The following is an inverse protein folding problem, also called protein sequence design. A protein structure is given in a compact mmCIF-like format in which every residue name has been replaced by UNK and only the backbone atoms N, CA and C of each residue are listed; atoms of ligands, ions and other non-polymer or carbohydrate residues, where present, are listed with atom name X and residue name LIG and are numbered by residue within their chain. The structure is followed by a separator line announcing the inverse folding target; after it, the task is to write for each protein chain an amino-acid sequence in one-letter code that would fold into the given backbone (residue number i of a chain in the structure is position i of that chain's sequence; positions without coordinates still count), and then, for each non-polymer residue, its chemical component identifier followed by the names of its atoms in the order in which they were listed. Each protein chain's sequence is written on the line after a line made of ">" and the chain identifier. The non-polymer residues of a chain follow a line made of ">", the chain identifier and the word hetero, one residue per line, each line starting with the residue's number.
data_IF_212783435927
#
_entry.id   IF_212783435927
#
_cell.length_a   1.000
_cell.length_b   1.000
_cell.length_c   1.000
_cell.angle_alpha   90.00
_cell.angle_beta   90.00
_cell.angle_gamma   90.00
#
_symmetry.space_group_name_H-M   'P 1'
#
loop_
_entity.id
_entity.type
_entity.pdbx_description
1 polymer ?
#
# COMPACT_ATOMS: atom_id res chain seq x y z
N UNK A 1 23.98 -24.21 12.46
CA UNK A 1 23.19 -23.44 11.55
C UNK A 1 21.95 -24.66 11.57
N UNK A 2 20.51 -23.65 11.52
CA UNK A 2 19.11 -24.62 10.97
C UNK A 2 19.81 -24.78 9.92
N UNK A 3 19.28 -25.79 9.24
CA UNK A 3 19.02 -26.63 7.44
C UNK A 3 17.75 -25.90 7.13
N UNK A 4 17.51 -25.25 6.04
CA UNK A 4 16.44 -25.00 5.47
C UNK A 4 14.98 -25.97 5.52
N UNK A 5 16.05 -27.38 5.38
CA UNK A 5 14.49 -28.35 6.13
C UNK A 5 14.03 -28.58 7.55
N UNK A 6 14.76 -27.67 8.73
CA UNK A 6 14.47 -28.13 9.65
C UNK A 6 13.72 -26.43 10.35
N UNK A 7 13.67 -25.53 9.16
CA UNK A 7 12.86 -24.53 9.66
C UNK A 7 11.22 -24.71 9.66
N UNK A 8 10.81 -24.47 10.61
CA UNK A 8 9.68 -25.35 11.22
C UNK A 8 8.31 -23.75 10.45
N UNK A 9 8.57 -22.53 9.97
CA UNK A 9 7.73 -21.90 9.45
C UNK A 9 7.87 -21.54 7.54
N UNK A 10 7.05 -21.75 7.42
CA UNK A 10 6.80 -21.58 5.66
C UNK A 10 6.80 -20.23 5.69
N UNK A 11 7.59 -19.43 5.07
CA UNK A 11 7.87 -18.07 5.11
C UNK A 11 7.83 -17.83 3.29
N UNK A 12 6.37 -17.57 3.03
CA UNK A 12 6.33 -17.48 1.61
C UNK A 12 6.71 -16.23 1.36
N UNK A 13 6.87 -15.43 0.11
CA UNK A 13 6.70 -16.39 -1.31
C UNK A 13 7.61 -17.34 -1.75
N UNK A 14 9.03 -16.77 -1.58
CA UNK A 14 10.64 -16.49 -1.77
C UNK A 14 11.33 -17.86 -1.48
N UNK A 15 10.31 -18.92 -0.90
CA UNK A 15 11.25 -19.92 -0.37
C UNK A 15 12.44 -20.87 -0.23
N UNK A 16 12.43 -21.40 -1.66
CA UNK A 16 13.53 -22.27 -1.60
C UNK A 16 15.26 -21.75 -1.77
N UNK A 17 15.64 -20.58 -2.66
CA UNK A 17 16.62 -19.76 -2.35
C UNK A 17 16.41 -18.66 -1.32
N UNK A 18 15.68 -18.40 -0.76
CA UNK A 18 15.28 -16.86 0.23
C UNK A 18 15.96 -17.61 1.61
N UNK A 19 15.60 -18.80 2.05
CA UNK A 19 16.06 -19.55 3.06
C UNK A 19 17.62 -20.34 3.09
N UNK A 20 18.25 -20.30 2.02
CA UNK A 20 19.15 -20.65 1.98
C UNK A 20 20.55 -19.40 2.35
N UNK A 21 19.70 -18.01 2.54
CA UNK A 21 20.75 -17.53 2.65
C UNK A 21 20.09 -16.35 4.01
N UNK A 22 18.99 -16.73 4.91
CA UNK A 22 18.71 -16.86 6.08
C UNK A 22 19.59 -17.77 7.28
N UNK A 23 20.14 -17.04 7.86
CA UNK A 23 20.97 -17.62 9.16
C UNK A 23 20.18 -17.14 10.24
N UNK A 24 20.15 -18.03 11.77
CA UNK A 24 19.80 -17.15 12.78
C UNK A 24 20.53 -16.07 12.95
N UNK A 25 21.31 -15.47 13.01
CA UNK A 25 22.13 -14.60 13.40
C UNK A 25 21.49 -13.15 12.43
N UNK A 26 20.52 -13.24 11.08
CA UNK A 26 20.03 -12.46 10.74
C UNK A 26 18.74 -12.33 10.88
N UNK A 27 18.15 -12.59 12.08
CA UNK A 27 16.25 -12.79 12.31
C UNK A 27 16.46 -11.68 13.03
N UNK A 28 15.35 -10.48 13.01
CA UNK A 28 15.10 -9.45 13.29
C UNK A 28 14.56 -9.58 14.68
N UNK A 29 15.00 -9.20 15.79
CA UNK A 29 14.66 -9.37 17.38
C UNK A 29 14.28 -8.09 17.82
N UNK A 30 15.08 -7.04 17.44
CA UNK A 30 14.44 -5.77 18.14
C UNK A 30 14.21 -4.85 17.04
N UNK A 31 13.32 -3.78 17.95
CA UNK A 31 13.11 -2.37 16.53
C UNK A 31 13.39 -1.37 17.86
N UNK A 32 13.67 0.03 16.99
CA UNK A 32 13.79 1.37 17.50
C UNK A 32 13.63 2.47 16.44
N UNK A 33 12.87 3.49 16.54
CA UNK A 33 12.55 4.40 16.17
C UNK A 33 12.81 3.65 14.32
N UNK A 34 13.32 4.35 13.60
CA UNK A 34 13.91 3.59 12.15
C UNK A 34 14.86 2.29 11.77
N UNK A 35 14.83 2.02 12.92
CA UNK A 35 15.95 0.91 12.79
C UNK A 35 15.86 -0.64 13.21
N UNK A 36 16.13 -1.50 12.59
CA UNK A 36 16.26 -2.97 13.70
C UNK A 36 17.46 -3.72 13.39
N UNK A 37 17.22 -4.58 14.86
CA UNK A 37 18.19 -5.05 15.39
C UNK A 37 18.29 -6.97 15.23
N UNK A 38 18.99 -7.02 14.61
CA UNK A 38 18.96 -8.74 14.06
C UNK A 38 19.79 -9.73 15.61
N UNK A 39 19.47 -10.74 15.67
CA UNK A 39 20.03 -12.14 16.35
C UNK A 39 21.70 -11.66 16.68
N UNK A 40 22.06 -11.03 16.01
CA UNK A 40 23.44 -11.32 16.04
C UNK A 40 23.68 -9.90 16.32
N UNK A 41 22.74 -8.96 16.57
CA UNK A 41 23.40 -8.13 17.74
C UNK A 41 23.35 -6.72 16.35
N UNK A 42 23.53 -7.07 15.13
CA UNK A 42 23.83 -5.93 14.26
C UNK A 42 22.44 -4.82 14.10
N UNK A 43 22.90 -3.64 13.96
CA UNK A 43 21.55 -2.53 14.17
C UNK A 43 21.80 -2.19 12.62
N UNK A 44 20.73 -2.42 11.84
CA UNK A 44 20.23 -1.87 10.48
C UNK A 44 19.15 -0.83 10.47
N UNK A 45 19.38 0.37 9.51
CA UNK A 45 18.29 1.18 8.89
C UNK A 45 17.31 0.49 8.12
N UNK A 46 15.98 0.64 8.88
CA UNK A 46 15.32 0.03 7.54
C UNK A 46 14.61 1.03 6.94
N UNK A 47 15.17 1.11 5.84
CA UNK A 47 15.04 2.45 4.61
C UNK A 47 13.13 1.28 3.47
N UNK A 48 12.92 0.42 4.57
CA UNK A 48 11.66 -0.30 3.57
C UNK A 48 10.53 -0.10 4.75
N UNK A 49 10.43 0.34 6.07
CA UNK A 49 9.39 0.29 6.78
C UNK A 49 9.04 -0.97 7.15
N UNK A 50 9.66 -1.86 7.13
CA UNK A 50 9.15 -3.42 7.07
C UNK A 50 8.55 -3.92 6.18
N UNK A 51 6.85 -4.31 5.48
CA UNK A 51 6.93 -4.11 4.19
C UNK A 51 5.63 -2.38 4.31
N UNK A 52 6.76 -2.22 4.24
CA UNK A 52 6.04 -0.15 4.00
C UNK A 52 4.62 0.11 4.90
N UNK A 53 4.75 -0.33 5.68
CA UNK A 53 3.90 -0.24 6.86
C UNK A 53 4.41 0.35 8.05
N UNK A 54 5.65 -0.09 9.09
CA UNK A 54 6.56 0.86 9.62
C UNK A 54 6.59 2.12 9.53
N UNK A 55 5.47 3.16 10.07
CA UNK A 55 5.37 4.63 9.29
C UNK A 55 5.74 5.42 10.59
N UNK A 56 5.36 5.33 11.93
CA UNK A 56 5.80 5.94 13.12
C UNK A 56 7.38 5.62 13.47
N UNK A 57 7.71 4.36 12.84
CA UNK A 57 8.76 3.78 13.66
C UNK A 57 8.45 2.73 14.74
N UNK A 58 9.21 1.71 15.28
CA UNK A 58 8.94 0.64 15.52
C UNK A 58 9.12 0.61 17.31
N UNK A 59 8.59 1.96 17.93
CA UNK A 59 8.58 2.14 19.17
C UNK A 59 7.79 3.22 19.78
N UNK A 60 6.97 3.53 19.11
CA UNK A 60 6.23 5.10 19.17
C UNK A 60 5.59 4.49 20.42
N UNK A 61 5.60 5.72 21.35
CA UNK A 61 5.06 5.77 22.93
C UNK A 61 3.63 5.66 22.88
N UNK A 62 3.12 6.56 22.22
CA UNK A 62 1.44 6.49 22.03
C UNK A 62 0.75 5.71 21.57
N UNK A 63 1.61 4.99 20.30
CA UNK A 63 0.75 3.90 19.40
C UNK A 63 0.63 2.67 20.63
N UNK A 64 2.44 2.46 21.47
CA UNK A 64 2.09 1.21 22.51
C UNK A 64 1.42 1.67 23.69
N UNK A 65 1.36 2.50 24.06
CA UNK A 65 0.25 3.11 25.25
C UNK A 65 -1.39 2.93 24.62
N UNK A 66 -1.54 2.98 23.31
CA UNK A 66 -3.18 3.02 23.16
C UNK A 66 -3.74 1.52 23.26
N UNK A 67 -2.60 0.55 22.85
CA UNK A 67 -2.76 -0.89 22.37
C UNK A 67 -2.96 -1.15 23.83
N UNK A 68 -2.19 -0.87 25.05
CA UNK A 68 -1.74 -1.47 26.35
C UNK A 68 -3.68 -1.40 26.89
N UNK A 69 -4.20 0.15 27.51
CA UNK A 69 -5.18 0.67 27.27
C UNK A 69 -6.04 -0.04 27.33
N UNK A 70 -5.93 -0.48 25.55
CA UNK A 70 -7.31 -1.26 25.07
C UNK A 70 -7.39 -2.83 25.04
N UNK A 71 -5.95 -3.54 25.69
CA UNK A 71 -6.03 -4.36 25.67
C UNK A 71 -6.79 -4.46 27.44
N UNK A 72 -6.54 -3.66 27.85
CA UNK A 72 -6.99 -3.67 29.51
C UNK A 72 -8.79 -3.17 29.59
N UNK A 73 -8.75 -2.77 29.01
CA UNK A 73 -10.49 -2.31 28.80
C UNK A 73 -11.53 -3.54 27.65
N UNK A 74 -11.09 -3.44 26.53
CA UNK A 74 -11.95 -4.46 25.75
C UNK A 74 -11.17 -4.75 24.26
N UNK A 75 -10.33 -6.41 24.98
CA UNK A 75 -9.49 -7.15 24.09
C UNK A 75 -10.08 -6.91 22.30
N UNK A 76 -11.45 -7.64 22.57
CA UNK A 76 -12.56 -8.15 21.66
C UNK A 76 -13.63 -7.10 21.19
N UNK A 77 -14.64 -6.58 19.99
CA UNK A 77 -15.81 -6.79 19.55
C UNK A 77 -16.02 -7.36 18.28
N UNK A 78 -16.99 -7.34 17.83
CA UNK A 78 -17.66 -7.53 17.01
C UNK A 78 -18.23 -6.78 15.69
N UNK A 79 -17.48 -6.56 14.70
CA UNK A 79 -18.48 -5.80 13.39
C UNK A 79 -19.04 -6.44 12.88
N UNK A 80 -19.48 -7.52 12.45
CA UNK A 80 -19.92 -8.18 11.25
C UNK A 80 -20.87 -9.28 12.14
N UNK A 81 -22.52 -9.14 11.41
CA UNK A 81 -23.18 -10.25 11.90
C UNK A 81 -24.12 -9.65 12.85
N UNK A 82 -24.45 -10.30 13.90
CA UNK A 82 -25.06 -9.90 14.78
C UNK A 82 -24.59 -9.17 16.30
N UNK A 83 -23.06 -8.77 16.27
CA UNK A 83 -22.15 -8.60 17.06
C UNK A 83 -22.51 -7.19 17.25
N UNK A 84 -22.34 -6.64 18.48
CA UNK A 84 -22.02 -4.87 19.08
C UNK A 84 -21.01 -4.75 18.74
N UNK A 85 -21.20 -3.42 17.74
CA UNK A 85 -19.58 -2.67 17.81
C UNK A 85 -19.31 -2.03 19.13
N UNK A 86 -18.04 -2.23 18.92
CA UNK A 86 -17.40 -1.51 20.40
C UNK A 86 -17.86 0.02 19.97
N UNK A 87 -17.35 0.99 21.10
CA UNK A 87 -17.42 2.36 20.61
C UNK A 87 -16.42 3.01 20.24
N UNK A 88 -15.67 2.38 20.50
CA UNK A 88 -13.96 2.93 20.08
C UNK A 88 -13.76 2.52 18.21
N UNK A 89 -14.86 1.57 17.86
CA UNK A 89 -15.03 1.69 16.20
C UNK A 89 -15.70 3.20 15.82
N UNK A 90 -16.40 3.82 16.12
CA UNK A 90 -17.13 5.17 16.21
C UNK A 90 -16.27 5.98 16.35
N UNK A 91 -15.64 6.01 17.74
CA UNK A 91 -14.40 7.08 17.71
C UNK A 91 -13.54 6.98 16.77
N UNK A 92 -12.69 6.13 16.27
CA UNK A 92 -11.93 5.45 15.13
C UNK A 92 -12.25 6.40 14.07
N UNK A 93 -13.65 6.44 13.41
CA UNK A 93 -13.76 6.25 12.43
C UNK A 93 -14.29 7.97 12.39
N UNK A 94 -15.16 8.35 13.33
CA UNK A 94 -14.95 10.03 13.59
C UNK A 94 -13.56 10.87 13.65
N UNK A 95 -12.74 9.92 14.13
CA UNK A 95 -10.97 10.84 14.19
C UNK A 95 -10.58 10.72 12.99
N UNK A 96 -10.39 9.63 11.95
CA UNK A 96 -10.26 9.70 10.66
C UNK A 96 -10.63 10.45 9.55
N UNK A 97 -11.95 10.53 9.34
CA UNK A 97 -13.00 11.03 8.71
C UNK A 97 -12.18 12.59 8.08
N UNK A 98 -12.46 13.86 9.11
CA UNK A 98 -12.17 14.85 9.00
C UNK A 98 -10.76 14.70 7.85
N UNK A 99 -9.66 14.12 7.86
CA UNK A 99 -8.49 13.95 7.18
C UNK A 99 -8.68 13.58 6.09
N UNK A 100 -9.99 12.70 5.21
CA UNK A 100 -10.05 12.15 4.26
C UNK A 100 -10.20 12.97 3.13
N UNK A 101 -10.78 12.91 1.83
CA UNK A 101 -12.05 13.58 1.03
C UNK A 101 -13.12 13.73 1.50
N UNK A 102 -13.86 14.67 1.41
CA UNK A 102 -15.37 15.41 2.19
C UNK A 102 -16.31 14.53 1.68
N UNK A 103 -16.16 14.72 0.65
CA UNK A 103 -17.52 13.18 0.29
C UNK A 103 -17.67 11.87 0.53
N UNK A 104 -16.18 11.02 1.41
CA UNK A 104 -16.26 10.01 1.65
C UNK A 104 -16.26 10.25 3.20
N UNK A 105 -17.61 9.70 3.59
CA UNK A 105 -17.71 10.15 5.03
C UNK A 105 -18.21 8.35 6.06
N UNK A 106 -18.19 7.50 5.32
CA UNK A 106 -18.10 5.97 5.83
C UNK A 106 -17.03 4.96 5.85
N UNK A 107 -16.54 4.64 6.84
CA UNK A 107 -15.51 3.50 6.76
C UNK A 107 -16.31 2.42 7.32
N UNK A 108 -16.20 1.08 6.22
CA UNK A 108 -15.71 -0.51 6.54
C UNK A 108 -14.52 -0.71 7.20
N UNK A 109 -13.96 -0.95 8.24
CA UNK A 109 -12.97 -2.02 8.56
C UNK A 109 -12.37 -3.28 8.15
N UNK A 110 -11.42 -3.68 7.92
CA UNK A 110 -11.12 -4.88 7.20
C UNK A 110 -9.88 -5.39 7.95
N UNK A 111 -9.59 -6.55 7.80
CA UNK A 111 -8.20 -6.84 9.01
C UNK A 111 -7.38 -6.57 7.90
N UNK A 112 -7.01 -6.31 6.86
CA UNK A 112 -5.68 -6.06 5.75
C UNK A 112 -6.10 -5.74 4.71
N UNK A 113 -5.08 -5.04 3.88
CA UNK A 113 -5.39 -4.59 2.74
C UNK A 113 -5.58 -5.68 1.49
N UNK A 114 -5.71 -6.67 1.69
CA UNK A 114 -6.48 -7.55 0.06
C UNK A 114 -7.29 -7.22 0.32
N UNK A 115 -8.14 -7.89 1.49
CA UNK A 115 -9.68 -7.76 1.77
C UNK A 115 -10.37 -6.16 1.57
N UNK A 116 -9.31 -5.33 2.28
CA UNK A 116 -10.35 -4.29 1.86
C UNK A 116 -10.51 -3.84 0.10
N UNK A 117 -9.49 -4.27 -0.45
CA UNK A 117 -9.88 -4.13 -2.10
C UNK A 117 -10.96 -4.77 -2.21
N UNK A 118 -10.90 -6.01 -1.98
CA UNK A 118 -11.22 -7.20 -2.34
C UNK A 118 -12.91 -7.44 -1.73
N UNK A 119 -13.08 -6.63 -0.64
CA UNK A 119 -14.39 -5.73 -0.68
C UNK A 119 -14.81 -4.87 -1.58
N UNK A 120 -14.33 -3.84 -1.87
CA UNK A 120 -14.41 -2.64 -2.44
C UNK A 120 -15.27 -2.84 -3.77
N UNK A 121 -14.57 -3.72 -4.51
CA UNK A 121 -14.67 -4.85 -5.71
C UNK A 121 -16.21 -5.66 -5.74
N UNK A 122 -16.11 -6.38 -4.65
CA UNK A 122 -16.87 -6.99 -4.47
C UNK A 122 -18.49 -6.26 -4.00
N UNK A 123 -18.24 -5.14 -3.84
CA UNK A 123 -19.36 -3.80 -3.03
C UNK A 123 -20.03 -3.19 -4.27
N UNK A 124 -19.03 -3.16 -5.60
CA UNK A 124 -19.45 -2.64 -6.48
C UNK A 124 -20.09 -3.60 -7.37
N UNK A 125 -19.72 -4.59 -7.65
CA UNK A 125 -20.41 -5.44 -8.57
C UNK A 125 -21.90 -5.63 -7.81
N UNK A 126 -22.13 -6.04 -6.46
CA UNK A 126 -22.93 -6.17 -5.43
C UNK A 126 -24.22 -4.73 -6.23
N UNK A 127 -23.32 -3.74 -5.89
CA UNK A 127 -24.45 -2.50 -6.17
C UNK A 127 -24.89 -2.31 -7.29
N UNK A 128 -24.22 -2.49 -8.41
CA UNK A 128 -24.84 -2.77 -10.08
C UNK A 128 -25.57 -3.47 -10.01
N UNK A 129 -25.43 -4.73 -9.47
CA UNK A 129 -26.65 -6.02 -9.13
C UNK A 129 -27.68 -5.31 -8.66
N UNK A 130 -28.08 -5.13 -7.91
CA UNK A 130 -28.95 -4.54 -6.91
C UNK A 130 -29.57 -3.45 -7.72
N UNK A 131 -28.83 -2.52 -8.11
CA UNK A 131 -29.67 -1.68 -9.24
C UNK A 131 -30.01 -2.08 -10.63
N UNK A 132 -30.26 -3.51 -10.81
CA UNK A 132 -30.68 -3.96 -12.15
C UNK A 132 -29.15 -3.93 -13.21
N UNK A 133 -28.05 -4.03 -12.98
CA UNK A 133 -27.27 -3.97 -14.16
C UNK A 133 -26.16 -5.17 -13.35
N UNK A 134 -27.09 -6.40 -13.40
CA UNK A 134 -26.09 -7.49 -13.21
C UNK A 134 -24.81 -8.02 -14.57
N UNK A 135 -24.63 -7.86 -15.70
CA UNK A 135 -23.81 -7.29 -16.34
C UNK A 135 -22.67 -6.66 -16.31
N UNK A 136 -22.82 -5.71 -15.39
CA UNK A 136 -21.45 -5.03 -14.66
C UNK A 136 -21.10 -5.79 -13.97
N UNK A 137 -19.97 -6.57 -14.38
CA UNK A 137 -19.37 -7.30 -13.29
C UNK A 137 -17.81 -7.67 -13.51
N UNK A 138 -17.29 -7.39 -14.83
CA UNK A 138 -15.82 -6.29 -14.87
C UNK A 138 -14.75 -5.57 -14.41
N UNK A 139 -14.06 -5.45 -13.60
CA UNK A 139 -13.05 -4.76 -13.16
C UNK A 139 -12.14 -4.35 -14.15
N UNK A 140 -11.29 -3.48 -13.91
CA UNK A 140 -10.14 -2.97 -14.44
C UNK A 140 -9.26 -2.81 -13.97
N UNK A 141 -8.07 -3.34 -13.52
CA UNK A 141 -6.83 -3.02 -12.78
C UNK A 141 -5.50 -2.72 -13.94
N UNK A 142 -4.50 -2.43 -13.42
CA UNK A 142 -3.34 -1.89 -14.30
C UNK A 142 -2.22 -2.78 -14.08
N UNK A 143 -1.70 -3.37 -15.66
CA UNK A 143 -0.41 -3.74 -15.03
C UNK A 143 1.19 -3.32 -14.45
N UNK A 144 1.34 -4.06 -13.54
CA UNK A 144 2.28 -3.72 -12.43
C UNK A 144 1.90 -3.42 -10.94
N UNK A 145 0.39 -3.07 -11.14
CA UNK A 145 -0.39 -2.54 -10.15
C UNK A 145 -0.42 -3.77 -8.71
N UNK A 146 -0.50 -3.33 -7.73
CA UNK A 146 -0.29 -4.60 -6.33
C UNK A 146 -1.51 -3.92 -5.71
N UNK A 147 -2.52 -5.48 -5.80
CA UNK A 147 -3.35 -5.20 -4.86
C UNK A 147 -3.85 -6.02 -3.62
N UNK A 148 -2.86 -7.25 -3.20
CA UNK A 148 -3.03 -8.19 -2.97
C UNK A 148 -2.54 -9.60 -3.21
N UNK A 149 -2.70 -10.15 -2.48
CA UNK A 149 -2.40 -11.78 -3.00
C UNK A 149 -3.71 -12.88 -2.53
N UNK A 150 -4.71 -12.67 -2.16
CA UNK A 150 -5.54 -13.44 -1.72
C UNK A 150 -6.04 -13.45 -3.22
N UNK A 151 -7.51 -14.55 -3.44
CA UNK A 151 -8.20 -14.67 -4.53
C UNK A 151 -9.03 -13.25 -5.32
N UNK A 152 -9.54 -12.53 -4.31
CA UNK A 152 -9.60 -11.24 -5.37
C UNK A 152 -8.58 -10.11 -5.27
N UNK A 153 -7.75 -9.38 -4.33
CA UNK A 153 -6.59 -8.79 -4.45
C UNK A 153 -5.47 -9.37 -5.42
N UNK A 154 -5.10 -11.00 -5.81
CA UNK A 154 -4.13 -11.74 -6.50
C UNK A 154 -4.77 -11.36 -7.84
N UNK A 155 -6.36 -11.22 -8.20
CA UNK A 155 -6.85 -11.39 -8.89
C UNK A 155 -6.45 -9.98 -10.04
N UNK A 156 -7.04 -8.56 -8.87
CA UNK A 156 -6.52 -7.67 -9.48
C UNK A 156 -5.03 -6.95 -9.20
N UNK A 157 -3.96 -7.81 -8.98
CA UNK A 157 -3.00 -7.68 -9.27
C UNK A 157 -2.07 -8.08 -10.51
N UNK A 158 -1.86 -6.99 -11.06
CA UNK A 158 -1.29 -6.90 -12.77
C UNK A 158 0.04 -7.58 -12.39
N UNK A 159 0.67 -8.24 -11.80
CA UNK A 159 1.77 -9.27 -11.52
C UNK A 159 1.86 -10.10 -12.45
N UNK A 160 2.36 -10.79 -13.50
CA UNK A 160 1.86 -12.40 -14.76
C UNK A 160 2.40 -13.15 -13.33
N UNK A 161 3.47 -13.52 -12.84
CA UNK A 161 4.02 -14.28 -12.07
C UNK A 161 2.46 -14.92 -11.01
N UNK A 162 2.31 -13.18 -10.50
CA UNK A 162 0.69 -13.91 -9.13
C UNK A 162 -0.08 -14.83 -9.72
N UNK A 163 -0.44 -14.92 -11.10
CA UNK A 163 -1.63 -15.28 -11.66
C UNK A 163 -1.19 -16.99 -12.12
N UNK A 164 0.06 -17.13 -12.02
CA UNK A 164 0.31 -18.47 -12.81
C UNK A 164 0.56 -19.29 -11.14
N UNK A 165 0.03 -18.98 -9.89
CA UNK A 165 0.40 -19.26 -8.25
C UNK A 165 -0.67 -20.17 -7.98
N UNK A 166 -1.66 -19.74 -8.42
CA UNK A 166 -2.64 -20.46 -7.55
C UNK A 166 -4.37 -21.06 -8.62
N UNK A 167 -4.11 -21.41 -9.82
CA UNK A 167 -5.08 -21.27 -10.95
C UNK A 167 -6.07 -20.43 -10.72
N UNK A 168 -7.18 -20.91 -11.18
CA UNK A 168 -8.36 -19.54 -11.23
C UNK A 168 -8.78 -18.85 -10.02
N UNK A 169 -8.42 -17.55 -10.28
CA UNK A 169 -8.91 -16.22 -9.28
C UNK A 169 -9.76 -15.52 -9.40
N UNK A 170 -10.08 -14.44 -8.95
CA UNK A 170 -11.84 -13.95 -8.79
C UNK A 170 -11.54 -13.72 -10.49
N UNK A 171 -13.20 -14.07 -11.29
CA UNK A 171 -13.09 -14.18 -12.61
C UNK A 171 -13.65 -12.51 -13.06
N UNK A 172 -13.46 -12.31 -13.92
CA UNK A 172 -14.27 -11.51 -14.88
C UNK A 172 -13.05 -9.88 -14.07
N UNK A 173 -11.85 -9.99 -14.50
CA UNK A 173 -10.92 -9.03 -13.75
C UNK A 173 -9.90 -8.87 -15.13
N UNK A 174 -10.07 -7.57 -15.85
CA UNK A 174 -9.14 -6.97 -16.84
C UNK A 174 -7.98 -6.29 -16.51
N UNK A 175 -6.68 -6.32 -17.18
CA UNK A 175 -5.53 -5.54 -17.42
C UNK A 175 -5.33 -4.63 -18.33
N UNK A 176 -4.96 -3.02 -18.00
CA UNK A 176 -4.80 -2.38 -18.93
C UNK A 176 -3.26 -1.88 -18.39
N UNK A 177 -2.32 -1.31 -19.76
CA UNK A 177 -0.89 -0.66 -19.74
C UNK A 177 -1.16 0.49 -18.58
N UNK A 178 -0.62 0.71 -17.74
CA UNK A 178 0.13 2.19 -17.33
C UNK A 178 0.78 2.86 -18.01
N UNK A 179 0.41 4.25 -17.84
CA UNK A 179 1.39 5.28 -18.45
C UNK A 179 2.41 5.24 -18.57
N UNK A 180 3.10 4.51 -17.77
CA UNK A 180 4.79 4.16 -17.61
C UNK A 180 5.07 3.07 -18.83
N UNK A 181 4.39 2.09 -19.81
CA UNK A 181 4.57 1.35 -20.18
C UNK A 181 5.04 1.61 -21.46
N UNK A 182 6.63 1.19 -21.84
CA UNK A 182 6.67 1.69 -22.92
C UNK A 182 5.27 1.33 -24.66
N UNK A 183 4.44 0.98 -24.71
CA UNK A 183 3.48 1.04 -25.94
C UNK A 183 2.20 2.00 -25.79
N UNK A 184 1.94 2.20 -24.65
CA UNK A 184 1.14 3.82 -24.11
C UNK A 184 1.44 4.74 -24.64
N UNK A 185 0.97 5.65 -24.75
CA UNK A 185 1.06 7.82 -25.47
C UNK A 185 1.36 8.14 -23.58
N UNK A 186 1.13 6.96 -22.75
CA UNK A 186 0.74 7.77 -21.35
C UNK A 186 -0.28 8.58 -21.18
N UNK A 187 -1.26 7.95 -21.60
CA UNK A 187 -2.63 9.27 -21.47
C UNK A 187 -3.22 8.27 -20.42
N UNK A 188 -4.28 8.72 -19.96
CA UNK A 188 -5.09 7.76 -19.31
C UNK A 188 -6.32 7.31 -20.48
N UNK A 189 -6.10 7.78 -21.91
CA UNK A 189 -6.92 7.38 -22.83
C UNK A 189 -6.71 5.79 -22.97
N UNK A 190 -5.99 5.61 -23.39
CA UNK A 190 -5.33 4.18 -23.01
C UNK A 190 -6.19 3.19 -22.77
N UNK A 191 -6.25 3.20 -21.16
CA UNK A 191 -7.54 2.73 -20.39
C UNK A 191 -8.92 2.64 -20.54
N UNK A 192 -9.19 4.53 -21.00
CA UNK A 192 -10.37 4.80 -21.38
C UNK A 192 -11.12 3.63 -22.65
N UNK A 193 -9.98 3.91 -23.97
CA UNK A 193 -10.30 3.23 -25.06
C UNK A 193 -10.55 1.64 -24.77
N UNK A 194 -10.17 0.95 -23.72
CA UNK A 194 -9.88 -0.41 -23.70
C UNK A 194 -11.84 -0.38 -23.05
N UNK A 195 -11.90 0.21 -22.05
CA UNK A 195 -13.35 -0.06 -21.76
C UNK A 195 -14.39 0.57 -22.34
N UNK A 196 -13.78 1.58 -23.27
CA UNK A 196 -15.04 1.81 -24.56
C UNK A 196 -15.33 0.86 -25.29
N UNK A 197 -14.15 0.17 -26.20
CA UNK A 197 -13.88 -0.97 -26.90
C UNK A 197 -14.46 -2.19 -26.35
N UNK A 198 -14.57 -2.94 -25.07
CA UNK A 198 -15.06 -3.45 -24.18
C UNK A 198 -16.31 -3.32 -24.17
N UNK A 199 -17.16 -2.19 -23.65
CA UNK A 199 -18.28 -2.20 -23.68
C UNK A 199 -18.65 -1.75 -21.89
N UNK A 200 -18.67 -0.12 -21.76
CA UNK A 200 -18.06 0.52 -20.75
C UNK A 200 -19.73 0.10 -19.75
N UNK A 201 -20.43 -0.45 -20.37
CA UNK A 201 -22.15 -0.90 -19.57
C UNK A 201 -21.88 -2.09 -18.88
N UNK A 202 -20.62 -2.95 -19.34
CA UNK A 202 -20.14 -4.45 -18.55
C UNK A 202 -19.31 -4.19 -17.44
N UNK A 203 -18.62 -2.70 -17.61
CA UNK A 203 -17.99 -2.55 -16.51
C UNK A 203 -17.89 -2.29 -14.82
N UNK A 204 -17.76 -2.82 -13.81
CA UNK A 204 -18.10 -2.51 -12.47
C UNK A 204 -17.38 -1.45 -12.08
N UNK A 205 -15.85 -1.65 -12.06
CA UNK A 205 -15.01 -0.46 -11.40
C UNK A 205 -13.53 -0.22 -12.14
N UNK A 206 -12.94 0.17 -11.76
CA UNK A 206 -11.79 0.77 -12.20
C UNK A 206 -11.01 0.68 -10.52
N UNK A 207 -10.08 -0.15 -10.52
CA UNK A 207 -9.04 0.03 -9.72
C UNK A 207 -7.55 0.80 -9.53
N UNK A 208 -6.95 1.52 -9.21
CA UNK A 208 -5.56 2.28 -9.58
C UNK A 208 -4.63 2.61 -8.05
N UNK A 209 -3.74 2.55 -8.48
CA UNK A 209 -2.94 3.33 -7.18
C UNK A 209 -2.29 4.34 -7.14
N UNK A 210 -2.92 5.71 -7.14
CA UNK A 210 -2.11 7.09 -7.28
C UNK A 210 -0.71 7.43 -7.39
N UNK A 211 0.17 6.05 -6.63
CA UNK A 211 1.65 5.95 -7.24
C UNK A 211 1.73 4.53 -6.85
N UNK A 212 1.77 3.96 -8.17
CA UNK A 212 2.19 2.46 -8.41
C UNK A 212 3.21 2.29 -7.44
N UNK A 213 2.97 0.88 -6.32
CA UNK A 213 3.88 0.40 -5.97
C UNK A 213 5.14 -0.40 -6.02
N UNK A 214 4.69 -1.27 -7.53
CA UNK A 214 5.80 -1.55 -8.21
C UNK A 214 6.61 -0.51 -8.92
N UNK A 215 7.41 -0.06 -8.56
CA UNK A 215 8.14 0.75 -9.15
C UNK A 215 8.52 2.29 -9.01
N UNK A 216 7.51 2.74 -8.02
CA UNK A 216 7.49 3.87 -7.72
C UNK A 216 6.79 4.85 -9.04
N UNK A 217 5.66 4.87 -9.96
CA UNK A 217 5.67 5.63 -10.93
C UNK A 217 4.25 6.58 -10.12
N UNK A 218 4.52 7.85 -10.22
CA UNK A 218 3.63 8.58 -10.22
C UNK A 218 2.69 9.06 -10.98
N UNK A 219 1.08 8.47 -10.96
CA UNK A 219 0.09 8.95 -11.76
C UNK A 219 0.07 10.33 -11.64
N UNK A 220 -0.51 11.29 -12.83
CA UNK A 220 -0.67 12.75 -12.61
C UNK A 220 -1.69 12.92 -12.13
N UNK A 221 -1.90 14.56 -12.08
CA UNK A 221 -3.11 15.02 -11.83
C UNK A 221 -4.31 14.58 -12.94
N UNK A 222 -3.86 14.80 -13.84
CA UNK A 222 -4.28 14.90 -15.24
C UNK A 222 -4.85 13.58 -15.47
N UNK A 223 -3.83 12.50 -15.56
CA UNK A 223 -4.34 11.09 -16.15
C UNK A 223 -5.52 10.58 -14.90
N UNK A 224 -5.00 11.03 -13.56
CA UNK A 224 -6.21 10.52 -12.47
C UNK A 224 -7.52 11.55 -12.71
N UNK A 225 -7.42 12.46 -13.06
CA UNK A 225 -8.86 13.34 -13.46
C UNK A 225 -9.75 12.49 -14.74
N UNK A 226 -9.01 12.56 -15.45
CA UNK A 226 -9.50 11.85 -16.74
C UNK A 226 -10.10 10.76 -16.31
N UNK A 227 -9.83 10.05 -16.28
CA UNK A 227 -10.21 8.74 -15.59
C UNK A 227 -11.40 8.72 -14.89
N UNK A 228 -11.92 9.03 -13.58
CA UNK A 228 -12.43 9.78 -12.85
C UNK A 228 -13.38 10.47 -13.70
N UNK A 229 -13.69 10.79 -14.70
CA UNK A 229 -14.69 12.02 -15.32
C UNK A 229 -15.24 10.92 -16.48
N UNK A 230 -14.36 9.56 -16.50
CA UNK A 230 -14.68 8.81 -17.47
C UNK A 230 -15.80 7.69 -16.83
N UNK A 231 -15.04 6.79 -15.66
CA UNK A 231 -15.52 6.39 -14.90
C UNK A 231 -17.23 7.31 -14.32
N UNK A 232 -17.20 8.00 -13.82
CA UNK A 232 -18.56 8.78 -13.54
C UNK A 232 -19.47 9.04 -14.73
N UNK A 233 -18.71 9.40 -15.97
CA UNK A 233 -19.54 9.52 -17.52
C UNK A 233 -21.06 8.14 -17.79
N UNK A 234 -19.66 7.08 -17.45
CA UNK A 234 -20.20 5.97 -17.64
C UNK A 234 -20.65 4.71 -16.43
N UNK A 235 -21.09 5.51 -15.43
CA UNK A 235 -22.06 5.01 -14.06
C UNK A 235 -20.40 3.63 -13.59
N UNK A 236 -19.04 3.75 -13.75
CA UNK A 236 -17.89 2.49 -13.43
C UNK A 236 -17.72 3.25 -12.08
N UNK A 237 -17.50 2.51 -10.84
CA UNK A 237 -16.94 3.12 -9.96
C UNK A 237 -15.60 3.13 -9.83
N UNK A 238 -15.06 4.42 -9.54
CA UNK A 238 -13.38 4.17 -9.18
C UNK A 238 -12.99 4.25 -7.81
N UNK A 239 -12.13 3.29 -7.38
CA UNK A 239 -11.94 2.63 -6.35
C UNK A 239 -10.28 3.12 -6.48
N UNK A 240 -9.99 3.59 -5.61
CA UNK A 240 -8.46 4.27 -5.26
C UNK A 240 -8.10 3.58 -4.23
N UNK A 241 -6.83 2.78 -4.40
CA UNK A 241 -6.22 2.15 -3.82
C UNK A 241 -5.02 2.75 -2.73
N UNK A 242 -5.27 3.23 -1.65
CA UNK A 242 -4.27 4.24 -0.74
C UNK A 242 -3.67 3.11 -0.20
N UNK A 243 -3.63 1.74 -0.07
CA UNK A 243 -3.29 1.04 1.43
C UNK A 243 -1.45 1.40 1.29
N UNK A 244 -0.76 1.63 0.13
CA UNK A 244 0.53 1.89 0.71
C UNK A 244 0.93 3.32 0.51
N UNK A 245 -0.04 4.39 -0.79
CA UNK A 245 0.10 6.00 -0.42
C UNK A 245 -0.43 6.81 0.62
N UNK A 246 -1.62 6.41 0.81
CA UNK A 246 -2.17 6.98 2.21
C UNK A 246 -1.08 6.74 3.76
N UNK A 247 -2.31 7.84 4.90
CA UNK A 247 -1.66 7.81 5.99
C UNK A 247 -0.08 8.18 5.99
N UNK A 248 0.03 9.35 5.46
CA UNK A 248 1.21 10.42 5.68
C UNK A 248 2.24 10.58 4.44
N UNK A 249 2.16 8.97 3.55
CA UNK A 249 3.51 8.34 2.73
C UNK A 249 3.96 9.34 1.59
N UNK A 250 2.82 9.93 0.96
CA UNK A 250 3.15 11.08 0.33
C UNK A 250 3.42 12.91 0.73
N UNK A 251 3.57 12.85 1.88
CA UNK A 251 2.93 14.07 2.98
C UNK A 251 1.33 14.92 2.65
N UNK A 252 0.70 13.97 2.51
CA UNK A 252 -0.73 14.03 3.16
C UNK A 252 -1.15 12.97 3.54
N UNK A 253 -2.30 12.71 4.09
CA UNK A 253 -3.12 12.11 4.84
C UNK A 253 -3.25 11.00 3.84
N UNK A 254 -3.98 11.33 2.57
CA UNK A 254 -4.45 10.73 1.01
C UNK A 254 -3.61 11.14 -0.04
N UNK A 255 -2.99 10.49 -1.43
CA UNK A 255 -2.73 11.24 -2.65
C UNK A 255 -4.27 11.59 -2.96
N UNK A 256 -4.81 11.05 -2.78
CA UNK A 256 -6.72 11.77 -3.33
C UNK A 256 -6.29 12.54 -2.91
N UNK A 257 -6.63 13.11 -1.86
CA UNK A 257 -7.03 14.57 -0.74
C UNK A 257 -5.94 15.24 -1.80
N UNK A 258 -4.36 15.13 -1.62
CA UNK A 258 -3.58 16.44 -2.28
C UNK A 258 -3.48 16.57 -3.51
N UNK A 259 -4.50 15.67 -4.47
CA UNK A 259 -4.91 15.63 -6.02
C UNK A 259 -6.18 16.31 -5.91
N UNK A 260 -7.04 16.21 -5.10
CA UNK A 260 -8.56 16.90 -4.97
C UNK A 260 -9.20 15.79 -6.04
N UNK A 261 -9.00 14.61 -5.83
CA UNK A 261 -9.49 13.17 -6.64
C UNK A 261 -10.97 13.52 -5.52
N UNK A 262 -11.73 12.72 -6.79
CA UNK A 262 -13.11 11.94 -5.83
C UNK A 262 -13.42 10.69 -6.14
N UNK A 263 -12.98 9.96 -5.96
CA UNK A 263 -13.29 8.35 -5.64
C UNK A 263 -14.52 7.69 -5.01
N UNK A 264 -15.33 6.93 -5.83
CA UNK A 264 -16.50 6.25 -5.19
C UNK A 264 -16.02 5.73 -3.85
N UNK A 265 -14.55 5.17 -3.67
CA UNK A 265 -14.52 4.29 -2.63
C UNK A 265 -12.69 4.63 -2.74
N UNK A 266 -12.46 4.44 -1.40
CA UNK A 266 -11.02 4.65 -1.10
C UNK A 266 -10.24 3.45 -0.35
N UNK A 267 -9.43 3.09 -0.37
CA UNK A 267 -8.40 1.69 0.43
C UNK A 267 -7.42 2.09 1.36
N UNK A 268 -7.46 1.35 2.53
CA UNK A 268 -6.56 1.89 3.41
C UNK A 268 -5.92 0.96 4.09
N UNK A 269 -4.59 0.98 4.72
CA UNK A 269 -4.05 -0.20 4.98
C UNK A 269 -2.57 0.33 5.77
N UNK A 270 -1.57 -0.53 6.07
CA UNK A 270 -0.36 -0.33 5.84
C UNK A 270 -0.09 0.41 7.23
N UNK A 271 0.20 1.80 7.01
CA UNK A 271 0.67 2.75 7.39
C UNK A 271 -0.93 3.26 8.86
N UNK A 272 -1.97 2.76 8.25
CA UNK A 272 -2.83 2.84 8.78
C UNK A 272 -2.92 2.90 10.59
N UNK A 273 -1.85 1.44 11.00
CA UNK A 273 -1.70 1.26 12.02
C UNK A 273 -0.20 1.52 12.61
N UNK A 274 0.78 1.90 11.83
CA UNK A 274 1.73 1.87 11.48
C UNK A 274 2.75 0.34 11.62
N UNK A 275 1.96 -0.17 10.97
CA UNK A 275 2.61 -2.02 11.44
C UNK A 275 2.09 -2.25 12.86
N UNK A 276 1.73 -1.93 13.65
CA UNK A 276 1.58 -2.51 15.23
C UNK A 276 0.27 -3.51 15.39
N UNK A 277 -0.75 -3.18 14.50
CA UNK A 277 -1.33 -4.51 14.65
C UNK A 277 -2.23 -4.33 13.33
N UNK A 278 -2.78 -5.52 12.94
CA UNK A 278 -3.67 -5.73 11.55
C UNK A 278 -4.47 -4.77 11.42
N UNK A 279 -4.45 -3.72 10.12
CA UNK A 279 -6.51 -3.56 10.03
C UNK A 279 -6.02 -2.75 8.47
N UNK A 280 -6.95 -2.46 8.16
CA UNK A 280 -7.21 -1.55 6.85
C UNK A 280 -8.87 -1.31 6.59
N UNK A 281 -8.93 -0.59 5.63
CA UNK A 281 -10.77 -0.15 5.82
C UNK A 281 -11.08 0.15 4.23
N UNK A 282 -12.04 0.33 4.30
CA UNK A 282 -12.78 0.51 2.85
C UNK A 282 -13.64 1.81 3.47
N UNK A 283 -13.36 3.02 2.55
CA UNK A 283 -14.26 4.67 3.21
C UNK A 283 -14.73 4.61 1.48
N UNK A 284 -16.03 4.97 2.16
CA UNK A 284 -17.58 4.88 0.90
C UNK A 284 -17.87 6.45 0.80
N UNK A 285 -18.34 6.63 -0.61
CA UNK A 285 -18.49 8.22 -0.80
C UNK A 285 -20.23 7.95 -0.16
N UNK A 286 -20.92 9.18 -0.13
CA UNK A 286 -22.38 9.45 0.09
C UNK A 286 -23.15 8.08 -0.51
N UNK A 287 -22.41 8.51 -1.82
CA UNK A 287 -23.46 7.94 -3.10
C UNK A 287 -23.62 6.32 -2.77
N UNK A 288 -22.61 6.03 -2.88
CA UNK A 288 -22.21 4.07 -2.46
C UNK A 288 -22.66 3.67 -0.84
N UNK A 289 -22.93 4.86 0.31
CA UNK A 289 -23.63 4.19 1.16
C UNK A 289 -24.99 4.00 1.11
N UNK A 290 -25.54 5.32 0.74
CA UNK A 290 -26.83 5.61 1.12
C UNK A 290 -27.37 4.24 -0.22
N UNK A 291 -26.76 3.84 -1.09
CA UNK A 291 -27.49 2.66 -2.02
C UNK A 291 -27.62 1.34 -1.39
N UNK A 292 -26.49 1.25 -0.32
CA UNK A 292 -26.21 -0.22 0.22
C UNK A 292 -27.27 0.29 1.62
N UNK A 293 -27.18 1.25 2.25
CA UNK A 293 -28.18 1.79 3.20
C UNK A 293 -29.72 1.36 2.65
N UNK A 294 -30.30 1.85 1.66
CA UNK A 294 -31.71 1.45 1.30
C UNK A 294 -32.09 -0.06 0.75
N UNK A 295 -31.30 -0.91 0.85
CA UNK A 295 -31.83 -2.62 0.88
C UNK A 295 -32.24 -2.95 2.01
N UNK A 296 -33.45 -3.94 1.52
CA UNK A 296 -33.76 -4.13 2.62
C UNK A 296 -32.82 -5.71 3.69
N UNK A 297 -33.03 -5.75 4.53
CA UNK A 297 -32.67 -6.61 5.46
C UNK A 297 -31.94 -8.08 4.96
N UNK A 298 -32.76 -8.44 4.39
CA UNK A 298 -32.25 -9.91 3.45
C UNK A 298 -31.05 -10.15 2.38
N UNK A 299 -31.34 -8.54 1.56
CA UNK A 299 -30.23 -8.46 0.75
C UNK A 299 -29.11 -7.38 1.04
N UNK A 300 -28.68 -7.38 2.08
CA UNK A 300 -27.50 -6.68 2.62
C UNK A 300 -26.27 -7.27 1.87
N UNK A 301 -25.09 -6.40 2.31
CA UNK A 301 -23.89 -6.95 1.40
C UNK A 301 -23.21 -7.23 3.01
N UNK A 302 -23.14 -8.58 2.81
CA UNK A 302 -22.62 -9.37 4.27
C UNK A 302 -21.33 -9.70 3.72
N UNK A 303 -20.25 -9.32 3.66
CA UNK A 303 -18.49 -9.86 3.53
C UNK A 303 -17.76 -9.60 4.60
N UNK A 304 -16.93 -9.96 5.25
CA UNK A 304 -16.26 -9.52 6.32
C UNK A 304 -15.31 -10.73 7.06
N UNK A 305 -14.73 -10.39 7.76
CA UNK A 305 -13.75 -11.62 9.29
C UNK A 305 -13.97 -11.28 9.97
N UNK A 306 -13.48 -12.73 10.79
CA UNK A 306 -13.83 -12.50 12.60
C UNK A 306 -13.44 -10.85 13.21
N UNK A 307 -11.60 -10.78 12.47
CA UNK A 307 -11.13 -9.46 13.36
C UNK A 307 -11.61 -8.33 12.66
N UNK A 308 -12.28 -8.05 11.73
CA UNK A 308 -12.53 -6.62 11.14
C UNK A 308 -13.05 -5.87 11.71
N UNK A 309 -12.32 -4.62 12.16
CA UNK A 309 -12.56 -3.72 13.55
C UNK A 309 -11.55 -4.14 14.61
N UNK A 310 -10.84 -4.65 14.82
CA UNK A 310 -10.16 -5.39 16.15
C UNK A 310 -9.84 -4.21 16.89
N UNK A 311 -10.52 -4.15 18.15
CA UNK A 311 -10.47 -2.90 19.06
C UNK A 311 -8.68 -2.66 19.24
N UNK A 312 -7.84 -3.54 19.67
CA UNK A 312 -6.13 -3.38 19.43
C UNK A 312 -6.13 -2.64 18.49
N UNK A 313 -6.10 -2.98 16.97
CA UNK A 313 -6.15 -1.84 15.73
C UNK A 313 -6.71 -0.37 15.85
N UNK A 314 -8.03 -0.12 16.23
CA UNK A 314 -8.56 0.62 15.68
C UNK A 314 -7.78 1.63 16.82
N UNK A 315 -7.56 1.36 18.28
CA UNK A 315 -6.60 1.76 19.28
C UNK A 315 -5.28 2.46 18.57
N UNK A 316 -4.68 1.55 17.59
CA UNK A 316 -3.12 1.84 17.25
C UNK A 316 -3.73 2.71 16.44
N UNK A 317 -4.54 2.63 15.27
CA UNK A 317 -5.22 3.78 14.26
C UNK A 317 -5.13 5.27 14.88
N UNK A 318 -5.96 5.19 15.94
CA UNK A 318 -5.81 6.22 16.90
C UNK A 318 -4.92 7.06 16.80
N UNK A 319 -4.17 6.66 17.45
CA UNK A 319 -2.80 7.15 17.97
C UNK A 319 -1.74 7.10 16.68
N UNK A 320 -2.12 6.67 15.47
CA UNK A 320 -1.30 7.11 13.73
C UNK A 320 -2.20 8.25 13.58
N UNK A 321 -3.73 8.69 13.74
CA UNK A 321 -3.84 9.61 13.04
C UNK A 321 -4.05 11.01 14.33
N UNK A 322 -3.65 10.78 15.71
CA UNK A 322 -3.36 11.22 16.61
C UNK A 322 -1.63 12.08 16.42
N UNK A 323 -0.63 11.36 15.71
CA UNK A 323 0.87 11.18 15.71
C UNK A 323 0.89 12.27 14.11
N UNK A 324 -0.03 11.84 13.36
CA UNK A 324 -0.01 12.44 12.08
C UNK A 324 -0.22 13.90 12.03
N UNK A 325 -1.32 14.11 13.04
CA UNK A 325 -2.06 15.72 13.04
C UNK A 325 -1.09 16.50 14.05
N UNK A 326 -0.69 16.06 14.95
CA UNK A 326 0.19 16.79 16.05
C UNK A 326 1.51 17.05 16.45
N UNK A 327 1.71 15.81 16.16
CA UNK A 327 3.74 15.82 15.91
C UNK A 327 4.47 16.19 14.33
N UNK A 328 3.57 16.86 13.86
CA UNK A 328 4.40 17.28 12.76
C UNK A 328 5.21 16.31 11.38
N UNK A 329 4.56 15.31 11.72
CA UNK A 329 4.75 14.25 10.42
C UNK A 329 5.20 14.63 9.31
N UNK A 330 3.91 15.23 8.70
CA UNK A 330 3.35 14.97 7.39
C UNK A 330 4.48 16.11 7.04
N UNK A 331 5.25 17.51 7.71
CA UNK A 331 5.70 18.18 7.38
C UNK A 331 7.03 17.68 7.45
N UNK A 332 7.69 16.52 8.42
CA UNK A 332 9.03 15.91 8.21
C UNK A 332 8.86 14.86 6.56
N UNK A 333 7.60 14.45 5.99
CA UNK A 333 7.69 13.66 5.13
C UNK A 333 7.89 14.79 3.80
N UNK A 334 7.08 16.15 3.85
CA UNK A 334 7.35 16.98 2.75
C UNK A 334 8.93 17.05 2.54
N UNK A 335 9.68 17.49 3.93
CA UNK A 335 11.03 18.15 4.07
C UNK A 335 11.90 17.11 3.92
N UNK A 336 12.08 15.78 4.46
CA UNK A 336 12.71 14.82 3.97
C UNK A 336 12.42 13.72 2.31
N UNK A 337 11.26 13.86 1.91
CA UNK A 337 11.11 13.86 0.54
C UNK A 337 11.96 14.59 -0.58
N UNK A 338 11.26 15.83 -0.16
CA UNK A 338 12.57 16.74 -1.01
C UNK A 338 13.75 16.41 -0.91
N UNK A 339 14.21 16.66 0.29
CA UNK A 339 15.67 16.45 0.50
C UNK A 339 16.28 15.04 0.02
N UNK A 340 15.49 13.92 0.13
CA UNK A 340 15.83 12.48 -0.31
C UNK A 340 15.93 12.78 -1.88
N UNK A 341 14.61 12.82 -3.20
CA UNK A 341 14.86 13.46 -4.15
C UNK A 341 16.13 13.83 -4.45
N UNK A 342 16.40 15.20 -4.42
CA UNK A 342 17.53 16.23 -4.36
C UNK A 342 18.64 14.96 -4.27
N UNK A 343 19.05 14.16 -3.48
CA UNK A 343 20.18 13.76 -2.99
C UNK A 343 20.29 12.34 -3.76
N UNK A 344 19.28 11.76 -3.95
CA UNK A 344 19.45 10.62 -4.79
C UNK A 344 19.50 10.89 -6.43
N UNK A 345 18.62 11.74 -6.90
CA UNK A 345 19.16 12.09 -8.47
C UNK A 345 20.39 12.75 -8.44
N UNK A 346 21.06 13.75 -8.03
CA UNK A 346 22.39 13.94 -7.82
C UNK A 346 23.38 12.57 -7.61
N UNK A 347 22.91 11.81 -6.45
CA UNK A 347 24.57 10.16 -6.93
C UNK A 347 24.04 9.88 -7.78
N UNK A 348 22.58 9.20 -8.72
CA UNK A 348 22.50 8.55 -9.63
C UNK A 348 23.26 8.92 -10.77
N UNK A 349 23.52 10.31 -11.25
CA UNK A 349 23.99 10.83 -12.19
C UNK A 349 25.40 10.68 -12.29
N UNK A 350 25.86 10.02 -11.37
CA UNK A 350 27.17 9.58 -12.18
C UNK A 350 27.65 7.99 -12.56
N UNK A 351 26.35 7.23 -11.98
CA UNK A 351 26.35 6.00 -12.42
C UNK A 351 25.23 5.49 -13.66
N UNK A 352 26.18 5.16 -14.87
CA UNK A 352 25.51 4.81 -16.06
C UNK A 352 24.03 3.58 -15.94
N UNK A 353 24.67 2.51 -15.10
CA UNK A 353 23.52 1.37 -14.77
C UNK A 353 22.21 1.76 -13.96
N UNK A 354 22.36 3.02 -13.63
CA UNK A 354 20.72 3.61 -13.06
C UNK A 354 20.22 4.33 -14.30
N UNK A 355 19.49 3.92 -14.30
CA UNK A 355 18.24 4.31 -15.63
C UNK A 355 17.04 5.86 -15.01
N UNK A 356 16.63 5.38 -13.74
CA UNK A 356 16.11 6.46 -13.79
C UNK A 356 15.48 6.36 -11.69
N UNK A 357 15.13 7.95 -11.21
CA UNK A 357 14.88 7.51 -9.92
C UNK A 357 13.94 8.47 -9.64
N UNK A 358 12.73 7.75 -9.46
CA UNK A 358 11.47 8.01 -9.66
C UNK A 358 10.86 8.01 -8.29
N UNK A 359 9.84 8.78 -7.92
CA UNK A 359 8.76 8.73 -6.82
C UNK A 359 8.01 10.06 -6.11
N UNK A 360 7.55 10.39 -4.64
CA UNK A 360 7.09 11.25 -4.31
C UNK A 360 7.14 11.13 -2.64
N UNK A 361 6.84 11.97 -2.02
CA UNK A 361 7.44 11.95 -0.48
C UNK A 361 8.18 11.30 0.01
N UNK A 362 8.12 10.32 0.74
CA UNK A 362 9.20 9.07 1.51
C UNK A 362 9.11 7.79 0.68
N UNK A 363 8.59 8.20 -0.69
CA UNK A 363 8.50 6.88 -1.51
C UNK A 363 9.13 6.86 -2.82
N UNK A 364 10.33 6.55 -2.45
CA UNK A 364 10.79 6.41 -4.11
C UNK A 364 11.48 5.10 -4.73
N UNK A 365 11.63 5.13 -6.00
CA UNK A 365 12.51 3.86 -6.85
C UNK A 365 13.63 4.32 -7.34
N UNK A 366 14.86 3.15 -7.18
CA UNK A 366 16.16 3.36 -8.05
C UNK A 366 16.13 2.05 -9.18
N UNK A 367 15.93 2.36 -10.19
CA UNK A 367 15.96 1.63 -11.52
C UNK A 367 17.34 1.00 -11.93
N UNK A 368 17.53 0.12 -11.56
CA UNK A 368 19.11 -0.78 -11.36
C UNK A 368 19.08 -1.38 -12.36
N UNK A 369 19.79 -2.26 -13.82
CA UNK A 369 20.63 -3.33 -14.13
C UNK A 369 20.19 -4.40 -13.24
N UNK A 370 21.06 -4.71 -12.40
CA UNK A 370 21.33 -5.16 -11.11
C UNK A 370 21.06 -4.88 -9.85
N UNK A 371 19.48 -4.33 -9.70
CA UNK A 371 18.91 -4.77 -8.62
C UNK A 371 19.19 -5.55 -7.46
N UNK A 372 19.18 -6.75 -7.54
CA UNK A 372 19.48 -7.58 -6.30
C UNK A 372 20.67 -7.56 -5.63
N UNK A 373 21.85 -7.27 -6.63
CA UNK A 373 23.51 -6.50 -6.69
C UNK A 373 23.45 -5.32 -5.66
N UNK A 374 22.71 -4.40 -5.96
CA UNK A 374 22.13 -3.36 -5.21
C UNK A 374 21.79 -3.60 -3.88
N UNK A 375 20.44 -4.07 -4.19
CA UNK A 375 19.92 -4.25 -2.51
C UNK A 375 21.08 -4.66 -1.64
N UNK A 376 22.19 -6.16 -2.41
CA UNK A 376 23.00 -6.57 -0.95
C UNK A 376 24.10 -6.18 -0.61
N UNK A 377 24.36 -5.16 -1.56
CA UNK A 377 25.76 -3.97 -1.23
C UNK A 377 24.88 -3.26 -0.46
N UNK A 378 23.41 -2.64 -0.35
CA UNK A 378 23.17 -1.43 0.52
C UNK A 378 23.01 -2.70 2.21
N UNK A 379 22.29 -3.58 1.76
CA UNK A 379 22.53 -4.22 3.64
C UNK A 379 23.92 -4.58 3.98
N UNK A 380 24.48 -5.09 3.26
CA UNK A 380 25.92 -4.94 3.90
C UNK A 380 26.92 -3.89 4.61
N UNK A 381 25.88 -2.77 4.14
CA UNK A 381 26.28 -0.94 4.79
C UNK A 381 25.15 -0.90 5.50
N UNK A 382 24.37 -1.56 6.41
CA UNK A 382 23.27 -1.39 7.23
C UNK A 382 22.50 -1.24 6.98
N UNK A 383 21.79 -0.79 5.54
CA UNK A 383 20.49 -0.06 5.11
C UNK A 383 19.78 -1.26 4.65
N UNK A 384 18.82 -1.11 4.63
CA UNK A 384 17.97 -2.65 4.58
C UNK A 384 16.75 -1.61 3.72
N UNK A 385 16.42 -1.84 2.05
CA UNK A 385 15.45 -1.81 1.03
C UNK A 385 14.99 -3.30 0.62
N UNK A 386 13.65 -2.67 -0.34
CA UNK A 386 13.03 -3.77 -1.03
C UNK A 386 13.49 -3.54 -2.41
N UNK A 387 13.97 -4.83 -3.24
CA UNK A 387 13.69 -5.02 -4.62
C UNK A 387 12.55 -5.80 -4.55
N UNK A 388 11.92 -5.90 -5.79
CA UNK A 388 10.65 -6.21 -6.49
C UNK A 388 10.25 -7.23 -7.71
N UNK A 389 9.72 -7.71 -7.69
CA UNK A 389 9.82 -9.54 -7.88
C UNK A 389 9.97 -9.73 -9.96
N UNK A 390 9.89 -8.01 -10.55
CA UNK A 390 10.13 -8.04 -12.21
C UNK A 390 10.01 -6.86 -11.98
N UNK A 391 10.49 -6.01 -11.77
CA UNK A 391 10.76 -4.41 -11.85
C UNK A 391 12.09 -4.32 -11.29
N UNK A 392 12.90 -3.65 -12.46
CA UNK A 392 14.54 -3.96 -12.02
C UNK A 392 14.72 -2.50 -11.23
N UNK A 393 14.14 -2.42 -10.18
CA UNK A 393 14.63 -1.38 -9.01
C UNK A 393 14.66 -1.81 -7.78
N UNK A 394 15.16 -0.88 -6.93
CA UNK A 394 15.53 -0.92 -5.50
C UNK A 394 14.28 0.34 -5.11
N UNK A 395 13.43 0.04 -4.26
CA UNK A 395 12.38 0.52 -3.46
C UNK A 395 12.72 1.06 -2.17
N UNK A 396 12.94 2.61 -1.86
CA UNK A 396 13.54 3.38 -0.82
C UNK A 396 12.03 4.06 -0.30
N UNK A 397 11.84 2.87 0.91
CA UNK A 397 10.35 3.65 1.62
C UNK A 397 10.45 3.70 3.47
N UNK A 398 11.59 4.89 3.85
CA UNK A 398 11.51 4.68 5.02
C UNK A 398 10.83 5.47 6.06
N UNK A 399 10.75 4.86 6.93
CA UNK A 399 9.68 5.60 8.06
C UNK A 399 9.46 7.11 8.20
N UNK A 400 8.27 7.61 8.47
CA UNK A 400 7.90 8.76 8.37
C UNK A 400 8.33 10.00 9.37
N UNK A 401 8.93 9.24 10.11
CA UNK A 401 9.46 10.12 11.28
C UNK A 401 11.47 10.26 10.73
N UNK A 402 11.75 9.61 9.75
CA UNK A 402 13.20 10.11 9.72
C UNK A 402 13.76 10.88 9.58
N UNK A 403 15.28 11.11 10.01
CA UNK A 403 15.61 12.09 10.21
C UNK A 403 16.68 12.77 8.88
N UNK A 404 16.77 13.82 8.75
CA UNK A 404 17.78 14.10 7.94
C UNK A 404 19.82 13.52 8.10
N UNK A 405 19.83 13.20 8.41
CA UNK A 405 21.04 12.29 9.46
C UNK A 405 20.91 11.14 8.59
N UNK A 406 19.51 10.29 8.89
CA UNK A 406 19.16 9.15 8.57
C UNK A 406 19.21 9.13 6.79
N UNK A 407 18.75 10.14 6.42
CA UNK A 407 18.39 10.17 5.19
C UNK A 407 19.78 10.57 4.15
N UNK A 408 20.81 11.10 5.08
CA UNK A 408 22.51 10.87 4.71
C UNK A 408 22.59 9.45 4.43
N UNK A 409 22.45 8.64 6.14
CA UNK A 409 22.92 7.15 6.11
C UNK A 409 22.80 6.66 4.31
N UNK A 410 21.32 6.91 4.64
CA UNK A 410 20.54 6.23 2.99
C UNK A 410 20.54 6.51 1.79
N UNK A 411 21.55 7.88 1.12
CA UNK A 411 22.51 8.31 0.18
C UNK A 411 23.46 7.72 0.15
N UNK A 412 24.35 7.96 1.14
CA UNK A 412 25.71 7.24 1.35
C UNK A 412 25.72 5.78 0.84
N UNK A 413 25.40 4.80 1.41
CA UNK A 413 25.27 3.32 1.30
C UNK A 413 24.16 3.30 -0.22
N UNK A 414 23.54 4.22 -0.85
CA UNK A 414 23.29 4.06 -2.29
C UNK A 414 24.31 4.48 -2.91
N UNK A 415 25.07 5.47 -2.50
CA UNK A 415 26.66 5.90 -3.80
C UNK A 415 27.41 4.75 -3.81
N UNK A 416 28.07 4.30 -2.45
CA UNK A 416 29.00 3.40 -2.19
C UNK A 416 28.70 2.03 -2.62
N UNK A 417 26.98 1.67 -2.73
CA UNK A 417 26.91 0.46 -3.21
C UNK A 417 26.55 0.49 -4.79
N UNK A 418 26.52 1.60 -5.47
CA UNK A 418 26.27 1.76 -7.06
C UNK A 418 27.80 1.39 -7.16
N UNK A 419 28.54 1.94 -6.72
CA UNK A 419 30.20 1.60 -7.28
C UNK A 419 30.73 0.94 -6.89
N UNK A 420 30.13 0.02 -6.03
CA UNK A 420 30.51 -1.63 -6.16
C UNK A 420 29.98 -2.04 -7.16
N UNK A 421 28.56 -2.20 -7.52
CA UNK A 421 27.75 -2.74 -8.43
C UNK A 421 28.55 -2.43 -9.91
N UNK A 422 29.53 -0.96 -10.40
CA UNK A 422 29.73 -0.86 -11.27
C UNK A 422 31.21 -1.42 -11.47
N UNK A 423 32.02 -1.73 -10.64
CA UNK A 423 33.18 -3.07 -10.66
C UNK A 423 33.10 -4.04 -10.66
N UNK A 424 31.54 -4.38 -10.21
CA UNK A 424 31.25 -6.00 -11.07
C UNK A 424 30.48 -5.79 -12.36
N UNK A 425 30.10 -5.02 -13.49
CA UNK A 425 29.88 -5.05 -14.15
C UNK A 425 30.67 -4.68 -15.37
N UNK A 426 31.85 -3.98 -14.78
CA UNK A 426 33.62 -3.72 -15.46
C UNK A 426 34.25 -5.57 -15.92
#
# INVERSE_FOLDING_TARGET
>A
MISSEDYPLWNSPAMGAYLKTVSPETMLAEGRGVRVRDTGGRWLLDARSGLWNVTLGYDHPGIKEAIRRQLDTLPYANLIGYGRPSALSMEAAEALLPHLPSHLNKIRYCSNGSQAVETAVLLSRFLHRTQGAPERNTVFGMWRGFHGLGAGGGALTGIPYVHHQAGPLLPDVMHAPGPFEAHGDGQASDLEQLMTDFGPERVSAVVVEPVVGEGGHVLTREYLTSLARFCRTHGIHLIVDEVTTGMGRTGAFTRSGQLDLRPDMLTLGKGLTSGYAPLSAVVLSDEVYEAVRGLPYDRQFFIGSTNDGHPLSLAASMAVVEALTTEGVLENVRDRGAELERRLTSVVKRYPQVTSVRGTGLMYAIESDEPDLLRLAMEARGVLVSTLAKWPAVMIIPPLVISSDEIEEIVVAVDQALGDVAEFAS
#
